data_IF_174851740872
#
_entry.id   IF_174851740872
#
_cell.length_a   1.000
_cell.length_b   1.000
_cell.length_c   1.000
_cell.angle_alpha   90.00
_cell.angle_beta   90.00
_cell.angle_gamma   90.00
#
_symmetry.space_group_name_H-M   'P 1'
#
loop_
_entity.id
_entity.type
_entity.pdbx_description
1 polymer ?
#
# COMPACT_ATOMS: atom_id res chain seq x y z
N UNK A 1 33.38 15.34 -45.76
CA UNK A 1 32.69 16.66 -45.83
C UNK A 1 31.13 16.76 -46.49
N UNK A 2 30.04 16.23 -46.10
CA UNK A 2 28.94 17.21 -46.21
C UNK A 2 28.00 17.06 -45.24
N UNK A 3 27.41 17.83 -44.54
CA UNK A 3 26.54 17.85 -43.34
C UNK A 3 25.31 17.16 -43.75
N UNK A 4 25.25 16.49 -42.75
CA UNK A 4 23.51 15.98 -42.80
C UNK A 4 22.76 16.30 -41.89
N UNK A 5 21.70 17.39 -43.06
CA UNK A 5 20.50 18.42 -42.40
C UNK A 5 19.60 18.25 -41.29
N UNK A 6 19.43 18.82 -40.09
CA UNK A 6 18.50 18.75 -39.11
C UNK A 6 17.00 19.09 -40.12
N UNK A 7 16.09 18.06 -39.99
CA UNK A 7 14.88 18.53 -40.05
C UNK A 7 13.75 18.66 -38.95
N UNK A 8 13.54 19.59 -37.92
CA UNK A 8 12.34 19.95 -37.33
C UNK A 8 11.17 19.73 -37.13
N UNK A 9 10.51 18.93 -36.29
CA UNK A 9 9.40 19.40 -35.83
C UNK A 9 8.39 18.43 -35.89
N UNK A 10 7.32 18.38 -34.78
CA UNK A 10 6.30 17.79 -34.47
C UNK A 10 6.65 16.37 -33.54
N UNK A 11 6.27 16.52 -32.16
CA UNK A 11 5.36 17.51 -31.10
C UNK A 11 4.76 17.03 -29.87
N UNK A 12 3.99 17.98 -29.50
CA UNK A 12 3.45 17.75 -28.05
C UNK A 12 4.19 17.75 -26.55
N UNK A 13 4.25 19.17 -26.30
CA UNK A 13 4.32 19.33 -24.40
C UNK A 13 3.42 18.31 -24.04
N UNK A 14 4.07 17.04 -23.30
CA UNK A 14 3.61 16.63 -22.57
C UNK A 14 4.32 17.08 -21.21
N UNK A 15 3.29 18.24 -20.79
CA UNK A 15 3.36 18.34 -19.42
C UNK A 15 3.72 17.18 -18.60
N UNK A 16 4.81 16.96 -17.92
CA UNK A 16 5.06 16.14 -16.86
C UNK A 16 4.66 16.88 -15.78
N UNK A 17 3.24 16.29 -15.35
CA UNK A 17 2.33 16.63 -14.40
C UNK A 17 3.55 15.64 -13.64
N UNK A 18 4.26 16.30 -13.03
CA UNK A 18 4.97 15.57 -11.19
C UNK A 18 3.89 16.23 -9.97
N UNK A 19 3.18 15.44 -10.15
CA UNK A 19 2.30 15.89 -8.98
C UNK A 19 2.82 14.77 -7.41
N UNK A 20 3.77 15.58 -7.41
CA UNK A 20 4.58 15.48 -5.78
C UNK A 20 3.29 15.18 -4.98
N UNK A 21 3.06 13.84 -5.08
CA UNK A 21 2.38 13.69 -3.84
C UNK A 21 2.84 13.43 -2.43
N UNK A 22 2.93 14.90 -1.56
CA UNK A 22 2.55 14.53 -0.46
C UNK A 22 1.43 13.66 0.36
N UNK A 23 1.52 12.44 0.11
CA UNK A 23 0.42 11.73 0.86
C UNK A 23 1.36 12.27 3.00
N UNK A 24 0.55 13.37 3.79
CA UNK A 24 -0.05 13.38 4.53
C UNK A 24 -1.30 12.75 3.41
N UNK A 25 -1.84 11.76 4.30
CA UNK A 25 -3.17 11.44 5.05
C UNK A 25 -4.01 13.01 5.26
N UNK A 26 -4.93 13.50 4.31
CA UNK A 26 -5.70 14.88 4.93
C UNK A 26 -6.21 14.50 5.64
N UNK A 27 -6.31 14.91 6.73
CA UNK A 27 -6.63 14.97 7.94
C UNK A 27 -7.76 16.22 8.15
N UNK A 28 -7.35 16.63 7.01
CA UNK A 28 -9.07 18.14 6.91
C UNK A 28 -10.09 17.49 5.81
N UNK A 29 -10.60 16.12 6.00
CA UNK A 29 -11.96 15.65 5.26
C UNK A 29 -12.90 15.55 5.91
N UNK A 30 -13.62 16.39 6.59
CA UNK A 30 -14.87 16.43 7.36
C UNK A 30 -16.05 16.51 6.59
N UNK A 31 -15.94 15.48 5.84
CA UNK A 31 -17.77 15.05 5.12
C UNK A 31 -17.65 13.63 5.80
N UNK A 32 -18.30 13.59 6.93
CA UNK A 32 -18.55 12.52 7.92
C UNK A 32 -20.27 12.06 6.97
N UNK A 33 -20.99 12.92 6.74
CA UNK A 33 -22.17 12.29 5.34
C UNK A 33 -21.58 11.59 4.14
N UNK A 34 -20.29 11.88 3.94
CA UNK A 34 -20.01 11.07 2.89
C UNK A 34 -19.75 9.84 2.84
N UNK A 35 -18.57 9.61 4.21
CA UNK A 35 -18.69 8.26 4.82
C UNK A 35 -19.66 7.32 5.48
N UNK A 36 -20.64 8.06 6.01
CA UNK A 36 -21.48 7.24 7.14
C UNK A 36 -22.50 6.91 5.37
N UNK A 37 -22.94 7.88 4.72
CA UNK A 37 -23.37 7.33 3.54
C UNK A 37 -22.92 6.04 2.37
N UNK A 38 -21.46 6.36 2.62
CA UNK A 38 -20.55 5.05 2.10
C UNK A 38 -20.27 3.90 2.63
N UNK A 39 -20.68 4.17 3.94
CA UNK A 39 -21.11 2.83 4.77
C UNK A 39 -22.43 2.13 4.76
N UNK A 40 -23.55 2.97 4.40
CA UNK A 40 -24.78 1.91 4.35
C UNK A 40 -24.92 1.12 2.89
N UNK A 41 -23.92 1.37 1.80
CA UNK A 41 -23.46 0.90 0.41
C UNK A 41 -23.36 -0.37 0.48
N UNK A 42 -23.58 -1.60 0.64
CA UNK A 42 -23.47 -2.82 0.75
C UNK A 42 -22.14 -3.14 -0.39
N UNK A 43 -21.27 -4.08 -0.05
CA UNK A 43 -20.07 -4.18 -0.87
C UNK A 43 -19.92 -5.10 -1.90
N UNK A 44 -21.46 -5.56 -2.42
CA UNK A 44 -21.32 -6.25 -3.48
C UNK A 44 -22.05 -4.87 -4.74
N UNK A 45 -22.96 -4.05 -3.94
CA UNK A 45 -23.24 -2.81 -5.02
C UNK A 45 -21.86 -2.13 -5.33
N UNK A 46 -20.74 -1.61 -4.86
CA UNK A 46 -19.18 -1.46 -5.24
C UNK A 46 -18.60 -2.33 -5.91
N UNK A 47 -18.66 -3.50 -6.22
CA UNK A 47 -18.02 -4.01 -6.45
C UNK A 47 -18.34 -4.21 -8.04
N UNK A 48 -20.07 -4.35 -8.46
CA UNK A 48 -20.63 -4.37 -9.62
C UNK A 48 -20.48 -2.49 -10.30
N UNK A 49 -20.38 -1.59 -9.49
CA UNK A 49 -20.11 -0.10 -9.39
C UNK A 49 -18.61 0.22 -10.12
N UNK A 50 -17.87 -0.29 -9.60
CA UNK A 50 -16.12 -0.31 -9.27
C UNK A 50 -15.71 -1.29 -10.01
N UNK A 51 -16.20 -2.02 -10.76
CA UNK A 51 -15.24 -3.52 -11.14
C UNK A 51 -14.68 -2.78 -11.86
N UNK A 52 -12.86 -3.83 -11.19
CA UNK A 52 -11.54 -3.72 -11.58
C UNK A 52 -11.06 -5.28 -11.94
N UNK A 53 -10.07 -5.54 -12.81
CA UNK A 53 -9.82 -7.53 -12.48
C UNK A 53 -8.77 -7.74 -11.93
N UNK A 54 -7.79 -6.86 -11.19
CA UNK A 54 -7.31 -6.31 -9.70
C UNK A 54 -7.12 -5.46 -8.72
N UNK A 55 -7.14 -5.53 -7.79
CA UNK A 55 -6.70 -4.27 -6.81
C UNK A 55 -5.57 -4.79 -6.26
N UNK A 56 -4.65 -3.72 -6.04
CA UNK A 56 -3.16 -3.99 -5.57
C UNK A 56 -4.09 -3.35 -3.61
N UNK A 57 -3.96 -3.94 -2.68
CA UNK A 57 -3.99 -3.79 -1.56
C UNK A 57 -2.55 -3.98 -0.47
N UNK A 58 -1.99 -2.41 -0.28
CA UNK A 58 -0.91 -2.58 0.76
C UNK A 58 -1.12 -2.32 2.05
N UNK A 59 -0.38 -2.82 2.72
CA UNK A 59 0.25 -2.90 3.83
C UNK A 59 1.48 -2.34 4.36
N UNK A 60 1.87 -1.55 5.04
CA UNK A 60 3.32 -1.48 5.13
C UNK A 60 3.71 -1.91 7.23
N UNK A 61 3.07 -1.87 8.05
CA UNK A 61 3.56 -2.34 9.23
C UNK A 61 1.78 -2.41 10.27
N UNK A 62 2.34 -4.07 11.11
CA UNK A 62 1.27 -4.43 11.69
C UNK A 62 1.90 -4.52 13.13
N UNK A 63 2.05 -3.64 14.07
CA UNK A 63 2.13 -3.54 15.18
C UNK A 63 1.29 -3.14 16.31
N UNK A 64 1.03 -3.77 17.65
CA UNK A 64 0.37 -3.93 18.50
C UNK A 64 0.90 -2.60 19.70
N UNK A 65 2.51 -2.53 19.64
CA UNK A 65 3.34 -1.63 20.21
C UNK A 65 2.96 -0.06 19.34
N UNK A 66 3.23 0.90 20.00
CA UNK A 66 3.92 2.22 19.65
C UNK A 66 5.27 2.24 19.13
N UNK A 67 5.31 2.49 17.94
CA UNK A 67 6.43 2.54 16.92
C UNK A 67 6.95 4.32 16.67
N UNK A 68 8.20 5.02 17.46
CA UNK A 68 8.24 6.23 17.12
C UNK A 68 8.50 6.49 15.91
N UNK A 69 9.68 5.93 14.65
CA UNK A 69 9.77 5.25 13.57
C UNK A 69 9.12 5.59 13.04
N UNK A 70 7.01 5.10 13.13
CA UNK A 70 6.48 4.93 11.99
C UNK A 70 5.20 6.29 12.64
N UNK A 71 5.26 6.39 13.88
CA UNK A 71 3.96 6.81 14.60
C UNK A 71 3.28 8.17 13.59
N UNK A 72 4.49 8.99 13.70
CA UNK A 72 4.17 10.07 12.95
C UNK A 72 4.14 10.02 10.95
N UNK A 73 4.03 8.99 10.37
CA UNK A 73 3.70 8.45 8.85
C UNK A 73 2.70 7.94 8.41
N UNK A 74 2.55 6.82 9.18
CA UNK A 74 1.36 5.82 8.81
C UNK A 74 0.69 5.24 9.89
N UNK A 75 -0.57 5.44 9.60
CA UNK A 75 -1.27 4.29 10.73
C UNK A 75 -0.98 3.18 10.63
N UNK A 76 -0.75 2.14 11.50
CA UNK A 76 -0.97 0.57 11.41
C UNK A 76 -2.13 -0.35 12.45
N UNK A 77 -1.75 -1.29 11.91
CA UNK A 77 -2.78 -2.23 12.57
C UNK A 77 -2.28 -2.94 14.17
N UNK A 78 -2.93 -3.06 14.80
CA UNK A 78 -2.68 -4.35 15.40
C UNK A 78 -2.67 -5.90 15.24
N UNK A 79 -2.17 -6.69 15.63
CA UNK A 79 -2.22 -7.88 14.46
C UNK A 79 -3.77 -9.00 14.91
N UNK A 80 -4.72 -8.55 15.61
CA UNK A 80 -6.16 -8.88 15.99
C UNK A 80 -6.44 -8.00 14.83
N UNK A 81 -6.92 -6.79 14.35
CA UNK A 81 -7.14 -5.91 13.62
C UNK A 81 -6.80 -6.62 12.33
N UNK A 82 -5.39 -6.44 12.33
CA UNK A 82 -4.80 -7.16 10.40
C UNK A 82 -5.68 -8.75 10.36
N UNK A 83 -5.83 -9.57 11.60
CA UNK A 83 -6.48 -11.03 11.11
C UNK A 83 -7.66 -10.65 10.84
N UNK A 84 -8.80 -9.84 11.09
CA UNK A 84 -10.05 -9.34 10.79
C UNK A 84 -10.25 -9.04 9.67
N UNK A 85 -8.88 -8.23 8.97
CA UNK A 85 -9.17 -7.82 7.47
C UNK A 85 -8.83 -9.25 6.92
N UNK A 86 -8.17 -9.98 7.21
CA UNK A 86 -7.29 -11.50 6.61
C UNK A 86 -8.85 -12.13 6.20
N UNK A 87 -9.71 -12.14 7.43
CA UNK A 87 -10.57 -12.98 7.51
C UNK A 87 -11.96 -12.87 6.55
N UNK A 88 -11.62 -11.35 6.71
CA UNK A 88 -12.93 -10.66 5.29
C UNK A 88 -12.56 -10.44 4.10
N UNK A 89 -11.22 -10.33 4.08
CA UNK A 89 -10.72 -10.49 2.53
C UNK A 89 -10.75 -11.63 1.98
N UNK A 90 -10.87 -12.86 2.62
CA UNK A 90 -10.81 -14.12 2.56
C UNK A 90 -12.33 -14.76 1.69
N UNK A 91 -13.42 -14.02 2.61
CA UNK A 91 -14.50 -14.30 2.79
C UNK A 91 -15.36 -13.48 1.52
N UNK A 92 -14.68 -12.38 1.32
CA UNK A 92 -15.72 -11.39 -0.48
C UNK A 92 -14.76 -11.41 -1.12
N UNK A 93 -13.58 -11.86 -1.71
CA UNK A 93 -12.55 -11.40 -2.84
C UNK A 93 -12.08 -13.23 -2.56
N UNK A 94 -11.24 -13.03 -4.07
CA UNK A 94 -10.21 -13.80 -4.60
C UNK A 94 -9.45 -13.15 -4.27
N UNK A 95 -8.55 -14.10 -3.26
CA UNK A 95 -6.96 -13.65 -2.92
C UNK A 95 -5.67 -14.64 -3.88
N UNK A 96 -5.11 -14.02 -4.63
CA UNK A 96 -4.19 -13.86 -5.74
C UNK A 96 -2.80 -13.90 -5.51
N UNK A 97 -2.12 -15.14 -5.56
CA UNK A 97 -0.55 -15.07 -6.03
C UNK A 97 -0.04 -14.06 -6.75
N UNK A 98 1.34 -13.44 -7.06
CA UNK A 98 1.76 -13.11 -8.24
C UNK A 98 2.15 -14.07 -9.35
N UNK A 99 2.15 -15.34 -9.56
CA UNK A 99 2.17 -16.10 -10.50
C UNK A 99 0.65 -16.05 -10.89
N UNK A 100 -0.13 -16.34 -10.02
CA UNK A 100 -1.74 -16.39 -11.02
C UNK A 100 -2.37 -15.20 -11.29
N UNK A 101 -1.56 -13.54 -11.27
CA UNK A 101 -1.28 -12.48 -11.69
C UNK A 101 -0.81 -12.61 -13.05
N UNK A 102 0.36 -13.21 -13.36
CA UNK A 102 1.06 -13.34 -14.48
C UNK A 102 0.60 -14.01 -15.41
N UNK A 103 -0.05 -15.21 -14.78
CA UNK A 103 -0.93 -16.23 -15.57
C UNK A 103 -1.78 -15.66 -16.07
N UNK A 104 -2.81 -14.35 -15.19
CA UNK A 104 -3.69 -13.86 -15.75
C UNK A 104 -3.35 -12.63 -17.02
N UNK A 105 -2.32 -11.87 -16.45
CA UNK A 105 -1.40 -10.70 -17.89
C UNK A 105 -1.06 -11.94 -19.11
N UNK A 106 -0.93 -13.05 -19.01
CA UNK A 106 -0.78 -13.86 -20.53
C UNK A 106 -2.06 -14.32 -20.72
N UNK A 107 -3.29 -14.05 -20.42
CA UNK A 107 -4.42 -14.65 -20.76
C UNK A 107 -4.64 -16.50 -20.46
N UNK A 108 -3.61 -16.63 -19.81
CA UNK A 108 -3.42 -18.20 -19.62
C UNK A 108 -4.31 -18.91 -18.04
N UNK A 109 -4.99 -17.43 -17.71
CA UNK A 109 -6.01 -17.77 -16.42
C UNK A 109 -7.13 -16.36 -16.52
N UNK A 110 -8.25 -16.80 -15.88
CA UNK A 110 -9.19 -15.73 -16.00
C UNK A 110 -9.96 -15.58 -14.46
N UNK A 111 -9.26 -14.84 -13.79
CA UNK A 111 -9.90 -14.37 -12.39
C UNK A 111 -11.24 -13.89 -12.35
N UNK A 112 -11.44 -13.66 -11.03
CA UNK A 112 -12.64 -13.16 -10.93
C UNK A 112 -12.86 -11.48 -10.77
N UNK A 113 -13.40 -10.93 -10.94
CA UNK A 113 -13.33 -9.65 -10.82
C UNK A 113 -13.39 -9.15 -9.53
N UNK A 114 -11.98 -7.92 -9.22
CA UNK A 114 -12.05 -7.67 -7.97
C UNK A 114 -10.99 -7.86 -7.00
N UNK A 115 -10.12 -9.23 -7.72
CA UNK A 115 -9.59 -10.20 -7.09
C UNK A 115 -8.64 -9.43 -6.61
N UNK A 116 -7.86 -9.59 -5.36
CA UNK A 116 -6.87 -8.44 -4.15
C UNK A 116 -5.79 -9.20 -4.66
N UNK A 117 -4.45 -8.46 -4.81
CA UNK A 117 -3.42 -8.42 -4.67
C UNK A 117 -2.77 -7.95 -3.30
N UNK A 118 -2.57 -9.06 -2.25
CA UNK A 118 -2.10 -8.29 -0.63
C UNK A 118 -0.57 -8.28 -1.39
N UNK A 119 -0.03 -7.11 -0.81
CA UNK A 119 1.45 -6.42 -1.01
C UNK A 119 1.73 -5.93 0.64
N UNK A 120 2.94 -5.38 0.83
CA UNK A 120 3.79 -5.12 1.98
C UNK A 120 4.72 -4.46 1.50
N UNK A 121 5.16 -3.47 1.50
CA UNK A 121 5.97 -2.63 1.62
C UNK A 121 7.25 -2.08 2.92
N UNK A 122 8.40 -1.55 2.36
CA UNK A 122 9.36 -0.98 3.69
C UNK A 122 10.07 -2.23 4.27
N UNK A 123 9.41 -3.68 4.55
CA UNK A 123 10.57 -4.51 4.82
C UNK A 123 10.48 -4.77 6.43
N UNK A 124 9.63 -3.73 7.11
CA UNK A 124 9.51 -4.09 8.99
C UNK A 124 9.79 -5.26 9.23
N UNK A 125 10.38 -5.57 10.33
CA UNK A 125 10.39 -7.13 10.85
C UNK A 125 9.27 -7.61 11.55
N UNK A 126 8.52 -6.84 11.84
CA UNK A 126 7.03 -7.52 11.99
C UNK A 126 6.14 -8.36 10.83
N UNK A 127 6.81 -8.02 9.65
CA UNK A 127 6.05 -8.75 8.20
C UNK A 127 6.72 -9.99 8.15
N UNK A 128 7.77 -10.24 9.10
CA UNK A 128 8.01 -11.52 9.76
C UNK A 128 8.02 -11.94 10.16
N UNK A 129 7.79 -11.53 11.70
CA UNK A 129 7.14 -11.75 13.15
C UNK A 129 5.91 -11.95 13.62
N UNK A 130 5.23 -11.26 12.69
CA UNK A 130 3.40 -10.86 12.91
C UNK A 130 2.95 -11.40 11.70
N UNK A 131 3.34 -10.90 10.54
CA UNK A 131 2.24 -10.84 9.19
C UNK A 131 2.42 -11.83 8.62
N UNK A 132 3.55 -12.71 8.51
CA UNK A 132 4.07 -13.69 7.86
C UNK A 132 3.03 -15.18 8.65
N UNK A 133 2.99 -15.54 9.70
CA UNK A 133 2.17 -16.84 10.42
C UNK A 133 0.99 -16.37 10.46
N UNK A 134 0.29 -15.47 10.34
CA UNK A 134 -1.28 -15.59 9.78
C UNK A 134 -1.46 -15.72 8.52
N UNK A 135 -0.43 -14.70 7.76
CA UNK A 135 -0.53 -15.25 5.88
C UNK A 135 -0.32 -17.05 5.77
N UNK A 136 0.44 -17.74 6.80
CA UNK A 136 0.95 -18.82 6.43
C UNK A 136 -0.76 -19.70 7.07
N UNK A 137 -0.99 -19.09 7.80
CA UNK A 137 -2.20 -19.78 9.19
C UNK A 137 -3.66 -19.72 7.76
N UNK A 138 -3.70 -18.60 6.93
CA UNK A 138 -4.85 -18.54 6.47
C UNK A 138 -4.68 -18.95 4.89
N UNK A 139 -3.51 -19.13 4.67
CA UNK A 139 -3.11 -19.55 3.14
C UNK A 139 -3.54 -18.65 1.86
N UNK A 140 -2.77 -17.37 2.72
CA UNK A 140 -3.42 -16.13 1.60
C UNK A 140 -1.77 -16.20 1.48
N UNK A 141 -1.92 -15.88 -0.32
CA UNK A 141 -0.47 -15.61 -0.98
C UNK A 141 -0.15 -14.13 -0.81
N UNK A 142 0.87 -13.03 -0.44
CA UNK A 142 1.28 -12.16 -0.63
C UNK A 142 2.65 -11.41 -1.72
N UNK A 143 2.96 -10.38 -1.70
CA UNK A 143 4.08 -10.04 -1.99
C UNK A 143 5.10 -9.20 -1.42
N UNK A 144 6.30 -8.96 -1.28
CA UNK A 144 7.05 -8.48 -0.04
C UNK A 144 7.62 -7.49 -0.57
N UNK A 145 7.69 -6.10 -0.31
CA UNK A 145 8.75 -5.43 -1.55
C UNK A 145 9.87 -4.54 -0.33
N UNK A 146 10.60 -5.23 -0.70
CA UNK A 146 11.85 -4.90 0.45
C UNK A 146 12.89 -4.01 0.07
N UNK A 147 13.13 -3.03 0.92
CA UNK A 147 14.45 -2.15 0.99
C UNK A 147 15.63 -2.19 1.24
N UNK A 148 16.38 -2.94 0.30
CA UNK A 148 17.42 -3.74 0.42
C UNK A 148 18.84 -3.34 1.62
N UNK A 149 18.70 -2.36 1.22
CA UNK A 149 19.34 -1.12 1.89
C UNK A 149 19.65 -1.26 4.13
N UNK A 150 18.37 -1.51 3.95
CA UNK A 150 17.93 -1.33 5.44
C UNK A 150 17.69 -2.95 5.97
N UNK A 151 17.90 -3.88 5.24
CA UNK A 151 18.23 -5.74 5.24
C UNK A 151 19.50 -5.56 6.92
N UNK A 152 18.80 -6.05 7.70
CA UNK A 152 20.15 -6.49 9.04
C UNK A 152 20.12 -5.18 9.58
N UNK A 153 19.27 -4.23 9.46
CA UNK A 153 19.21 -2.76 10.14
C UNK A 153 20.47 -1.84 9.65
N UNK A 154 20.89 -2.07 8.23
CA UNK A 154 22.31 -1.80 8.13
C UNK A 154 21.83 -0.05 7.55
N UNK A 155 20.79 0.02 7.42
CA UNK A 155 20.44 1.70 7.12
C UNK A 155 19.14 1.90 7.77
N UNK A 156 18.51 2.71 8.02
CA UNK A 156 17.10 3.69 8.25
C UNK A 156 16.47 4.02 7.43
N UNK A 157 15.32 4.10 6.69
CA UNK A 157 14.43 4.45 5.55
C UNK A 157 14.42 5.79 6.13
N UNK A 158 14.84 7.21 5.20
CA UNK A 158 14.71 8.31 5.29
C UNK A 158 13.49 9.30 6.47
N UNK A 159 12.25 8.61 6.05
CA UNK A 159 10.85 8.90 6.19
C UNK A 159 11.29 8.54 7.88
N UNK A 160 11.59 7.30 8.09
CA UNK A 160 11.70 7.01 9.73
C UNK A 160 12.44 7.33 10.52
N UNK A 161 13.37 8.24 10.18
CA UNK A 161 14.11 9.11 11.01
C UNK A 161 13.46 10.76 11.07
N UNK A 162 12.62 11.01 10.38
CA UNK A 162 11.83 11.95 10.02
C UNK A 162 10.96 11.76 11.38
N UNK A 163 10.39 10.64 11.22
CA UNK A 163 9.45 10.48 12.37
C UNK A 163 10.06 10.36 13.54
N UNK A 164 11.15 9.99 13.76
CA UNK A 164 12.09 10.01 15.19
C UNK A 164 12.21 11.25 15.40
N UNK A 165 12.13 11.97 14.63
CA UNK A 165 12.58 14.07 14.72
C UNK A 165 11.42 14.36 15.55
N UNK A 166 10.57 14.21 14.69
CA UNK A 166 8.90 14.88 15.23
C UNK A 166 8.78 14.31 16.70
N UNK A 167 8.65 12.95 16.89
CA UNK A 167 8.65 12.43 17.78
C UNK A 167 9.35 13.12 18.90
N UNK A 168 10.80 13.10 19.00
CA UNK A 168 11.73 13.88 19.88
C UNK A 168 11.48 15.71 19.94
N UNK A 169 10.98 16.43 19.23
CA UNK A 169 10.83 17.61 18.95
C UNK A 169 9.47 17.81 19.71
N UNK A 170 8.48 17.00 19.64
CA UNK A 170 7.16 16.94 20.40
C UNK A 170 6.79 16.90 21.86
N UNK A 171 7.97 15.92 22.19
CA UNK A 171 8.78 15.72 24.02
C UNK A 171 9.69 16.41 24.41
N UNK A 172 9.96 17.53 23.30
CA UNK A 172 10.48 18.95 24.34
C UNK A 172 9.65 19.73 24.16
N UNK A 173 8.63 20.16 23.97
CA UNK A 173 7.75 20.82 24.24
C UNK A 173 6.87 20.64 25.62
N UNK A 174 7.05 21.70 26.33
CA UNK A 174 6.14 21.56 27.85
C UNK A 174 5.00 21.69 27.58
N UNK A 175 4.00 21.18 28.18
CA UNK A 175 2.83 21.64 28.37
C UNK A 175 2.48 23.05 28.07
#
# INVERSE_FOLDING_TARGET
MLPLSLNPALGSSRRATTIGTNFRCRDDMPDTWIENFAKKIPLPAYQALVRREVIGLCYHAVSAEAQPHLDHLIPHKTASMFEQDLLFLKEHFQLISYEELLAHRAGNLRLRPNSILLTFDDGYSECYSVVRPLLLKYEIPAIFFLITSCIDNREMYFRNKVSLCIDAVLKMEPD
#
